data_IF_530533763919
#
_entry.id   IF_530533763919
#
_cell.length_a   1.000
_cell.length_b   1.000
_cell.length_c   1.000
_cell.angle_alpha   90.00
_cell.angle_beta   90.00
_cell.angle_gamma   90.00
#
_symmetry.space_group_name_H-M   'P 1'
#
loop_
_entity.id
_entity.type
_entity.pdbx_description
1 polymer ?
#
# COMPACT_ATOMS: atom_id res chain seq x y z
N UNK A 1 -4.68 -11.80 -60.98
CA UNK A 1 -3.83 -11.13 -60.56
C UNK A 1 -4.46 -10.86 -58.78
N UNK A 2 -3.51 -11.21 -57.65
CA UNK A 2 -4.05 -11.65 -56.22
C UNK A 2 -3.51 -9.81 -55.76
N UNK A 3 -4.15 -8.47 -55.60
CA UNK A 3 -3.27 -7.56 -54.98
C UNK A 3 -3.17 -7.63 -53.22
N UNK A 4 -1.64 -7.84 -53.07
CA UNK A 4 -0.79 -7.98 -51.33
C UNK A 4 -1.48 -6.77 -50.74
N UNK A 5 -2.48 -6.65 -49.53
CA UNK A 5 -3.23 -5.98 -49.12
C UNK A 5 -2.43 -5.62 -47.94
N UNK A 6 -0.98 -4.60 -48.35
CA UNK A 6 -0.08 -4.63 -47.01
C UNK A 6 -0.68 -4.10 -45.52
N UNK A 7 -1.01 -4.63 -44.58
CA UNK A 7 -1.77 -3.81 -43.30
C UNK A 7 -0.37 -3.08 -42.49
N UNK A 8 -1.54 -1.94 -42.59
CA UNK A 8 -0.10 -0.55 -41.79
C UNK A 8 0.04 -0.77 -40.43
N UNK A 9 0.93 -0.74 -39.81
CA UNK A 9 0.71 -0.48 -37.86
C UNK A 9 -0.13 0.46 -38.14
N UNK A 10 -0.69 1.47 -38.43
CA UNK A 10 -2.19 2.64 -38.11
C UNK A 10 -3.08 1.53 -38.09
N UNK A 11 -3.49 0.70 -39.31
CA UNK A 11 -4.60 -0.21 -39.80
C UNK A 11 -4.89 -1.08 -38.75
N UNK A 12 -3.67 -1.48 -37.67
CA UNK A 12 -3.36 -2.45 -36.87
C UNK A 12 -3.92 -2.43 -35.87
N UNK A 13 -3.71 -0.76 -35.27
CA UNK A 13 -4.03 0.35 -34.02
C UNK A 13 -4.94 0.87 -33.94
N UNK A 14 -5.77 0.95 -35.16
CA UNK A 14 -7.06 1.10 -35.02
C UNK A 14 -8.47 -0.34 -35.61
N UNK A 15 -7.81 -1.31 -35.86
CA UNK A 15 -8.41 -2.35 -35.77
C UNK A 15 -9.18 -3.23 -34.41
N UNK A 16 -7.01 -2.92 -33.03
CA UNK A 16 -7.56 -3.31 -31.93
C UNK A 16 -8.01 -2.16 -31.19
N UNK A 17 -7.93 -1.38 -31.13
CA UNK A 17 -8.89 0.10 -31.06
C UNK A 17 -10.19 -0.26 -30.50
N UNK A 18 -10.79 -0.69 -31.97
CA UNK A 18 -12.31 -1.10 -32.25
C UNK A 18 -12.79 -2.59 -31.49
N UNK A 19 -11.97 -3.46 -31.48
CA UNK A 19 -12.20 -4.46 -30.51
C UNK A 19 -12.23 -3.98 -29.53
N UNK A 20 -11.16 -3.27 -28.61
CA UNK A 20 -11.34 -2.77 -27.43
C UNK A 20 -12.89 -2.65 -27.05
N UNK A 21 -13.13 -1.26 -27.70
CA UNK A 21 -14.46 -0.58 -27.11
C UNK A 21 -15.84 -1.92 -27.60
N UNK A 22 -15.33 -2.81 -28.47
CA UNK A 22 -16.90 -3.53 -28.63
C UNK A 22 -16.51 -4.83 -27.86
N UNK A 23 -15.85 -4.99 -27.03
CA UNK A 23 -15.46 -6.06 -25.42
C UNK A 23 -16.08 -5.05 -24.65
N UNK A 24 -16.32 -3.42 -24.09
CA UNK A 24 -16.87 -2.98 -23.28
C UNK A 24 -18.40 -2.70 -23.32
N UNK A 25 -19.26 -3.34 -24.05
CA UNK A 25 -20.57 -2.78 -24.49
C UNK A 25 -21.55 -4.28 -24.18
N UNK A 26 -20.98 -5.80 -24.03
CA UNK A 26 -20.72 -7.05 -23.69
C UNK A 26 -20.92 -7.66 -22.44
N UNK A 27 -19.69 -6.91 -21.67
CA UNK A 27 -20.03 -7.18 -20.11
C UNK A 27 -20.63 -6.14 -19.75
N UNK A 28 -21.98 -6.86 -19.43
CA UNK A 28 -23.12 -6.29 -18.79
C UNK A 28 -22.43 -5.56 -17.58
N UNK A 29 -21.38 -4.91 -17.07
CA UNK A 29 -20.93 -5.24 -15.85
C UNK A 29 -20.82 -3.43 -15.56
N UNK A 30 -21.62 -2.76 -16.28
CA UNK A 30 -21.34 -1.23 -15.48
C UNK A 30 -22.08 -0.74 -14.23
N UNK A 31 -21.74 -1.83 -13.05
CA UNK A 31 -23.03 -1.56 -12.03
C UNK A 31 -22.02 -2.44 -11.06
N UNK A 32 -20.71 -1.94 -10.76
CA UNK A 32 -20.05 -2.73 -9.67
C UNK A 32 -19.29 -1.68 -9.07
N UNK A 33 -19.11 -0.66 -9.33
CA UNK A 33 -18.13 0.84 -8.99
C UNK A 33 -18.80 1.63 -8.14
N UNK A 34 -20.22 1.56 -7.72
CA UNK A 34 -21.00 2.55 -7.33
C UNK A 34 -20.99 1.66 -5.44
N UNK A 35 -19.99 1.45 -5.09
CA UNK A 35 -19.54 0.83 -3.49
C UNK A 35 -18.57 1.43 -2.50
N UNK A 36 -17.71 2.27 -2.98
CA UNK A 36 -17.16 2.93 -2.16
C UNK A 36 -17.02 4.75 -2.54
N UNK A 37 -18.06 5.28 -2.02
CA UNK A 37 -18.23 6.75 -2.02
C UNK A 37 -18.66 6.91 -0.91
N UNK A 38 -18.67 6.54 0.44
CA UNK A 38 -18.65 6.86 1.31
C UNK A 38 -17.68 7.32 2.34
N UNK A 39 -17.14 8.87 2.16
CA UNK A 39 -16.12 9.03 2.69
C UNK A 39 -16.29 9.33 3.75
N UNK A 40 -16.31 8.48 5.21
CA UNK A 40 -16.36 8.42 6.32
C UNK A 40 -15.15 9.79 6.67
N UNK A 41 -15.64 10.87 7.02
CA UNK A 41 -14.74 11.84 7.24
C UNK A 41 -13.83 11.53 8.56
N UNK A 42 -12.37 11.00 7.90
CA UNK A 42 -11.57 10.62 9.08
C UNK A 42 -11.07 11.75 10.42
N UNK A 43 -11.41 11.43 11.78
CA UNK A 43 -11.40 12.08 12.76
C UNK A 43 -10.10 13.32 12.05
N UNK A 44 -10.19 14.29 12.62
CA UNK A 44 -9.05 15.40 12.34
C UNK A 44 -8.36 14.93 13.51
N UNK A 45 -7.27 14.51 12.98
CA UNK A 45 -5.76 14.66 13.82
C UNK A 45 -5.24 15.58 14.33
N UNK A 46 -5.24 16.59 15.11
CA UNK A 46 -4.50 17.38 16.01
C UNK A 46 -3.21 16.81 16.57
N UNK A 47 -2.33 17.51 16.38
CA UNK A 47 -1.04 17.62 17.37
C UNK A 47 -1.23 17.75 18.62
N UNK A 48 -0.38 17.31 19.58
CA UNK A 48 0.31 16.40 19.76
C UNK A 48 -0.33 14.73 19.53
N UNK A 49 0.15 13.75 19.05
CA UNK A 49 -0.28 12.56 19.14
C UNK A 49 -0.84 12.02 20.43
N UNK A 50 -2.13 11.41 20.77
CA UNK A 50 -2.53 10.88 22.01
C UNK A 50 -1.22 9.95 22.12
N UNK A 51 -0.55 9.81 23.53
CA UNK A 51 0.58 9.12 23.90
C UNK A 51 -0.11 7.70 24.90
N UNK A 52 0.16 6.59 24.76
CA UNK A 52 0.06 5.67 26.16
C UNK A 52 1.46 5.23 26.65
N UNK A 53 1.83 5.25 27.46
CA UNK A 53 2.79 4.67 28.45
C UNK A 53 2.77 2.96 28.19
N UNK A 54 4.21 2.67 27.64
CA UNK A 54 3.99 1.48 26.76
C UNK A 54 4.79 0.71 28.14
N UNK A 55 5.06 -0.58 28.27
CA UNK A 55 5.52 -1.75 28.96
C UNK A 55 6.82 -1.76 28.53
N UNK A 56 7.73 -1.55 28.79
CA UNK A 56 9.43 -1.72 27.75
C UNK A 56 9.62 -3.35 27.82
N UNK A 57 9.12 -3.92 28.77
CA UNK A 57 10.00 -5.35 28.42
C UNK A 57 8.86 -6.36 27.54
N UNK A 58 7.78 -6.21 27.15
CA UNK A 58 6.28 -6.29 26.09
C UNK A 58 6.81 -5.62 25.03
N UNK A 59 7.45 -4.31 24.26
CA UNK A 59 7.30 -3.57 23.50
C UNK A 59 9.15 -4.33 23.00
N UNK A 60 10.25 -4.62 23.73
CA UNK A 60 11.28 -5.12 23.38
C UNK A 60 11.20 -6.71 22.95
N UNK A 61 10.29 -7.53 23.15
CA UNK A 61 9.77 -8.65 22.77
C UNK A 61 9.18 -8.63 21.22
N UNK A 62 8.26 -7.58 21.15
CA UNK A 62 7.89 -7.55 20.14
C UNK A 62 8.17 -6.69 19.01
N UNK A 63 9.43 -6.08 19.30
CA UNK A 63 10.11 -5.46 18.24
C UNK A 63 11.11 -6.40 18.02
N UNK A 64 11.67 -7.61 18.51
CA UNK A 64 12.88 -8.70 18.41
C UNK A 64 11.96 -9.79 17.52
N UNK A 65 10.28 -9.80 17.77
CA UNK A 65 9.75 -10.90 16.98
C UNK A 65 9.69 -10.31 15.66
N UNK A 66 9.09 -8.95 15.46
CA UNK A 66 8.90 -8.36 14.18
C UNK A 66 10.81 -8.03 13.79
N UNK A 67 11.47 -7.87 14.16
CA UNK A 67 12.42 -7.07 13.61
C UNK A 67 13.09 -8.83 13.17
N UNK A 68 12.92 -10.25 13.61
CA UNK A 68 13.21 -11.58 12.73
C UNK A 68 12.41 -11.89 11.49
N UNK A 69 10.81 -11.40 11.97
CA UNK A 69 10.05 -11.57 10.73
C UNK A 69 10.33 -10.99 9.18
N UNK A 70 10.85 -9.69 9.74
CA UNK A 70 10.90 -9.01 8.45
C UNK A 70 12.93 -8.96 7.86
N UNK A 71 13.61 -9.19 8.90
CA UNK A 71 15.37 -9.29 8.73
C UNK A 71 15.62 -7.91 8.85
N UNK A 72 14.85 -6.48 9.58
CA UNK A 72 14.84 -5.24 10.08
C UNK A 72 15.15 -4.92 10.93
N UNK A 73 15.98 -4.15 11.31
CA UNK A 73 16.40 -3.37 12.81
C UNK A 73 14.97 -2.67 12.76
N UNK A 74 15.20 -1.60 11.64
CA UNK A 74 14.03 -0.24 11.90
C UNK A 74 12.56 -0.82 11.25
N UNK A 75 12.57 -1.86 10.95
CA UNK A 75 11.03 -2.22 10.81
C UNK A 75 10.45 -2.81 12.64
N UNK A 76 11.65 -3.48 12.96
CA UNK A 76 11.11 -4.20 14.21
C UNK A 76 11.15 -2.77 15.37
N UNK A 77 11.50 -1.72 15.49
CA UNK A 77 11.27 -1.29 16.18
C UNK A 77 9.97 -0.88 16.18
N UNK A 78 9.91 -0.23 14.94
CA UNK A 78 8.87 0.60 14.09
C UNK A 78 7.41 -0.16 14.81
N UNK A 79 7.39 -1.57 14.10
CA UNK A 79 6.29 -2.36 14.58
C UNK A 79 6.21 -2.72 16.02
N UNK A 80 7.34 -2.85 16.46
CA UNK A 80 7.11 -2.82 18.12
C UNK A 80 6.64 -2.18 18.99
N UNK A 81 6.55 -0.74 18.37
CA UNK A 81 6.32 0.10 19.24
C UNK A 81 5.06 1.00 18.81
N UNK A 82 5.35 1.52 17.43
CA UNK A 82 3.80 1.97 16.56
C UNK A 82 2.49 1.06 16.41
N UNK A 83 3.15 -0.60 16.38
CA UNK A 83 2.35 -1.20 16.33
C UNK A 83 1.21 -1.49 17.66
N UNK A 84 2.65 -1.42 18.93
CA UNK A 84 1.90 -1.90 20.13
C UNK A 84 0.91 -1.05 20.48
N UNK A 85 1.10 0.97 20.18
CA UNK A 85 0.55 1.89 20.51
C UNK A 85 -1.09 1.69 19.56
N UNK A 86 -0.83 1.11 18.69
CA UNK A 86 -1.45 1.21 17.41
C UNK A 86 -3.06 0.07 18.41
N UNK A 87 -2.55 -0.93 19.09
CA UNK A 87 -2.90 -2.06 20.12
C UNK A 87 -3.45 -1.24 21.25
N UNK A 88 -3.31 -0.44 22.04
CA UNK A 88 -3.39 0.30 23.14
C UNK A 88 -4.06 1.43 23.03
N UNK A 89 -3.34 2.45 22.67
CA UNK A 89 -3.73 3.67 22.11
C UNK A 89 -4.89 3.94 20.67
N UNK A 90 -4.88 3.24 19.80
CA UNK A 90 -5.71 2.57 18.63
C UNK A 90 -5.28 4.37 17.56
N UNK A 91 -6.76 4.84 17.35
CA UNK A 91 -6.04 5.86 16.15
C UNK A 91 -5.32 7.10 16.65
N UNK A 92 -4.39 7.35 16.32
CA UNK A 92 -4.27 7.25 14.83
C UNK A 92 -2.71 6.37 14.55
N UNK A 93 -2.53 5.57 15.46
CA UNK A 93 -1.69 4.80 15.41
C UNK A 93 -1.91 3.66 14.37
N UNK A 94 -2.95 3.12 14.37
CA UNK A 94 -3.54 2.45 13.08
C UNK A 94 -3.27 2.66 11.93
N UNK A 95 -3.21 4.29 11.25
CA UNK A 95 -2.97 4.68 10.00
C UNK A 95 -1.14 4.77 9.85
N UNK A 96 -0.43 4.31 10.64
CA UNK A 96 0.78 4.28 10.47
C UNK A 96 1.73 3.29 10.25
N UNK A 97 1.68 1.95 9.02
CA UNK A 97 2.39 1.02 8.90
C UNK A 97 3.55 1.14 8.84
N UNK A 98 4.33 0.08 9.56
CA UNK A 98 5.68 0.24 9.58
C UNK A 98 6.28 -0.34 8.67
N UNK A 99 5.97 -0.74 7.46
CA UNK A 99 6.42 -0.98 6.18
C UNK A 99 7.30 -0.25 5.52
N UNK A 100 6.31 1.10 6.21
CA UNK A 100 7.15 2.26 4.98
C UNK A 100 8.47 2.79 5.82
N UNK A 101 9.03 2.43 6.68
CA UNK A 101 10.37 2.71 7.62
C UNK A 101 11.22 1.19 7.00
N UNK A 102 10.72 0.56 5.96
CA UNK A 102 11.67 -0.91 5.69
C UNK A 102 12.93 -0.45 4.90
N UNK A 103 12.79 0.71 4.19
CA UNK A 103 13.82 1.10 3.49
C UNK A 103 14.84 1.62 4.20
N UNK A 104 15.11 2.00 5.28
CA UNK A 104 16.05 2.24 6.46
C UNK A 104 16.80 0.91 6.87
N UNK A 105 16.48 -0.40 6.33
CA UNK A 105 17.11 -1.57 6.75
C UNK A 105 18.73 -1.43 6.77
N UNK A 106 19.89 -1.73 7.80
CA UNK A 106 21.02 -1.54 7.60
C UNK A 106 21.94 -0.15 7.65
N UNK A 107 20.73 0.99 7.90
CA UNK A 107 21.50 2.38 7.82
C UNK A 107 21.48 2.67 6.73
N UNK A 108 20.20 3.10 5.41
CA UNK A 108 19.80 3.55 4.36
C UNK A 108 20.99 2.39 3.01
N UNK A 109 20.19 1.15 2.57
CA UNK A 109 20.77 0.93 1.69
C UNK A 109 22.32 1.19 0.84
N UNK A 110 23.39 0.96 0.95
CA UNK A 110 24.31 1.61 -0.01
C UNK A 110 25.43 2.93 0.97
N UNK A 111 24.36 3.42 2.07
CA UNK A 111 24.91 4.24 2.87
C UNK A 111 25.18 4.05 4.25
N UNK A 112 25.51 2.60 4.58
CA UNK A 112 25.93 2.21 5.77
C UNK A 112 27.10 2.78 5.99
N UNK A 113 26.98 3.58 7.18
CA UNK A 113 28.02 4.36 8.29
C UNK A 113 28.75 2.62 8.75
#
# INVERSE_FOLDING_TARGET
>A
MIKEKKIGRRDFLEKSAHMVAGAALLSGGGMLLSGCSQEASAPQIEWPYPYTKLDPDRAAIKAYENCKAKQSCSYGVSAGTLGYLAEEAGYPFTLIPPDIIQGFKGGVPGHSS
#
